data_IF_224668663447
#
_entry.id   IF_224668663447
#
_cell.length_a   1.000
_cell.length_b   1.000
_cell.length_c   1.000
_cell.angle_alpha   90.00
_cell.angle_beta   90.00
_cell.angle_gamma   90.00
#
_symmetry.space_group_name_H-M   'P 1'
#
loop_
_entity.id
_entity.type
_entity.pdbx_description
1 polymer ?
#
# COMPACT_ATOMS: atom_id res chain seq x y z
N UNK A 1 12.10 -13.79 -7.50
CA UNK A 1 11.52 -12.38 -6.39
C UNK A 1 10.43 -11.89 -7.57
N UNK A 2 9.30 -11.39 -7.65
CA UNK A 2 8.66 -10.78 -8.19
C UNK A 2 9.42 -9.12 -8.07
N UNK A 3 9.27 -8.34 -9.25
CA UNK A 3 9.55 -6.63 -9.19
C UNK A 3 9.18 -5.98 -7.89
N UNK A 4 7.77 -6.44 -7.61
CA UNK A 4 7.40 -6.15 -6.14
C UNK A 4 7.72 -6.11 -5.29
N UNK A 5 8.11 -7.39 -5.13
CA UNK A 5 8.74 -8.26 -3.38
C UNK A 5 10.17 -7.26 -3.35
N UNK A 6 11.00 -6.62 -4.18
CA UNK A 6 12.27 -6.16 -4.05
C UNK A 6 11.92 -4.85 -3.61
N UNK A 7 10.94 -3.91 -4.28
CA UNK A 7 10.46 -3.21 -3.96
C UNK A 7 10.00 -2.72 -2.48
N UNK A 8 9.78 -3.99 -2.09
CA UNK A 8 8.98 -3.77 -0.55
C UNK A 8 10.19 -4.48 0.28
N UNK A 9 11.03 -4.98 0.33
CA UNK A 9 12.55 -4.98 0.85
C UNK A 9 13.21 -3.53 0.65
N UNK A 10 13.06 -2.91 -0.02
CA UNK A 10 14.14 -1.86 -0.53
C UNK A 10 12.88 -0.92 0.59
N UNK A 11 11.64 -0.31 0.72
CA UNK A 11 10.91 -0.11 0.82
C UNK A 11 11.12 -0.04 2.53
N UNK A 12 11.47 -1.29 2.88
CA UNK A 12 11.56 -1.86 4.51
C UNK A 12 13.03 -1.90 4.92
N UNK A 13 13.27 -1.01 4.25
CA UNK A 13 15.41 -0.76 4.41
C UNK A 13 15.50 0.69 5.69
N UNK A 14 17.03 0.38 6.42
CA UNK A 14 17.47 1.30 7.08
C UNK A 14 17.70 2.85 6.45
N UNK A 15 17.80 3.01 5.15
CA UNK A 15 17.74 4.17 4.27
C UNK A 15 16.72 4.74 3.36
N UNK A 16 16.39 5.83 4.55
CA UNK A 16 14.90 6.63 4.06
C UNK A 16 14.64 6.99 3.03
N UNK A 17 15.68 7.41 2.38
CA UNK A 17 15.46 7.76 1.10
C UNK A 17 15.08 6.97 0.09
N UNK A 18 16.06 5.86 -0.13
CA UNK A 18 15.48 4.48 -0.81
C UNK A 18 14.75 3.85 -0.12
N UNK A 19 13.95 3.87 0.64
CA UNK A 19 12.75 3.64 1.31
C UNK A 19 11.45 4.48 0.78
N UNK A 20 11.32 5.47 0.90
CA UNK A 20 10.34 6.34 0.27
C UNK A 20 10.48 6.17 -1.10
N UNK A 21 11.62 6.19 -2.40
CA UNK A 21 11.77 5.99 -3.46
C UNK A 21 11.21 4.81 -4.42
N UNK A 22 11.63 3.79 -3.09
CA UNK A 22 10.92 1.97 -3.41
C UNK A 22 9.07 2.47 -2.98
N UNK A 23 8.83 3.13 -1.93
CA UNK A 23 7.43 3.15 -1.36
C UNK A 23 6.75 4.09 -2.91
N UNK A 24 7.02 4.97 -2.82
CA UNK A 24 6.43 5.70 -4.51
C UNK A 24 6.14 4.89 -5.31
N UNK A 25 6.96 3.88 -6.04
CA UNK A 25 7.07 3.08 -7.29
C UNK A 25 5.86 2.24 -6.93
N UNK A 26 5.91 1.69 -5.27
CA UNK A 26 4.76 0.61 -5.17
C UNK A 26 3.28 1.20 -5.59
N UNK A 27 3.18 2.42 -4.73
CA UNK A 27 2.00 3.25 -4.20
C UNK A 27 1.86 3.40 -6.18
N UNK A 28 2.31 3.98 -6.78
CA UNK A 28 2.37 4.10 -8.51
C UNK A 28 1.50 2.90 -9.20
N UNK A 29 2.22 1.69 -8.41
CA UNK A 29 2.02 0.34 -9.06
C UNK A 29 0.40 -0.77 -8.57
N UNK A 30 0.37 -0.10 -7.28
CA UNK A 30 -1.06 -0.32 -6.86
C UNK A 30 -2.17 0.37 -6.20
N UNK A 31 -1.26 1.79 -6.62
CA UNK A 31 -2.57 2.88 -6.34
C UNK A 31 -3.85 2.68 -6.97
N UNK A 32 -4.18 2.21 -8.32
CA UNK A 32 -5.74 2.21 -8.98
C UNK A 32 -6.27 0.65 -8.56
N UNK A 33 -5.26 -0.66 -8.08
CA UNK A 33 -5.51 -1.78 -7.41
C UNK A 33 -6.36 -1.09 -6.29
N UNK A 34 -6.03 -0.17 -5.40
CA UNK A 34 -6.23 0.28 -3.52
C UNK A 34 -7.50 0.87 -4.05
N UNK A 35 -7.41 2.31 -4.88
CA UNK A 35 -8.80 3.03 -5.12
C UNK A 35 -9.66 1.87 -5.77
N UNK A 36 -10.09 0.92 -6.70
CA UNK A 36 -10.70 0.49 -7.19
C UNK A 36 -11.69 -0.56 -5.64
N UNK A 37 -10.61 -1.26 -5.33
CA UNK A 37 -10.60 -1.95 -4.15
C UNK A 37 -11.94 -0.69 -2.70
N UNK A 38 -11.08 0.20 -2.61
CA UNK A 38 -11.78 0.94 -2.07
C UNK A 38 -13.41 1.47 -2.30
N UNK A 39 -13.53 2.05 -3.69
CA UNK A 39 -14.45 2.00 -3.98
C UNK A 39 -15.45 0.97 -4.25
N UNK A 40 -15.42 -0.23 -4.18
CA UNK A 40 -16.22 -1.23 -4.56
C UNK A 40 -16.46 -1.73 -2.90
N UNK A 41 -16.13 -1.33 -2.06
CA UNK A 41 -16.38 -1.05 -0.30
C UNK A 41 -17.48 -0.06 -0.60
N UNK A 42 -17.13 1.95 -0.33
CA UNK A 42 -17.46 2.48 -0.06
C UNK A 42 -18.79 2.74 -1.67
N UNK A 43 -18.68 2.85 -2.45
CA UNK A 43 -19.59 3.30 -3.89
C UNK A 43 -19.35 4.46 -3.83
N UNK A 44 -18.93 5.44 -3.13
CA UNK A 44 -18.35 7.14 -3.59
C UNK A 44 -16.89 7.14 -4.03
N UNK A 45 -16.94 7.99 -5.04
CA UNK A 45 -15.83 8.40 -5.72
C UNK A 45 -14.60 9.06 -4.78
N UNK A 46 -15.62 9.98 -4.12
CA UNK A 46 -14.21 10.61 -3.39
C UNK A 46 -14.05 10.26 -1.98
N UNK A 47 -14.82 9.51 -1.43
CA UNK A 47 -14.67 8.76 -0.05
C UNK A 47 -13.66 7.69 -0.31
N UNK A 48 -13.96 6.92 -1.51
CA UNK A 48 -12.89 5.79 -1.82
C UNK A 48 -11.48 6.08 -2.50
N UNK A 49 -11.31 7.66 -2.78
CA UNK A 49 -10.00 8.37 -2.93
C UNK A 49 -9.20 8.53 -1.71
N UNK A 50 -9.83 9.34 -0.82
CA UNK A 50 -9.86 9.12 0.64
C UNK A 50 -9.11 8.02 1.27
N UNK A 51 -10.10 6.89 1.02
CA UNK A 51 -9.65 5.73 2.11
C UNK A 51 -8.44 5.30 1.09
N UNK A 52 -8.20 5.32 0.30
CA UNK A 52 -7.41 4.60 -0.96
C UNK A 52 -5.52 5.53 -0.26
N UNK A 53 -6.23 6.91 -0.27
CA UNK A 53 -4.97 7.85 0.21
C UNK A 53 -4.93 7.25 1.45
N UNK A 54 -5.41 7.12 2.53
CA UNK A 54 -5.53 6.69 3.83
C UNK A 54 -4.38 5.35 3.74
N UNK A 55 -4.98 4.88 3.18
CA UNK A 55 -4.60 2.91 3.16
C UNK A 55 -3.30 3.10 2.98
N UNK A 56 -2.86 3.75 1.59
CA UNK A 56 -1.20 3.81 1.33
C UNK A 56 -0.30 4.23 2.64
N UNK A 57 -0.98 5.53 2.78
CA UNK A 57 -0.20 6.15 4.35
C UNK A 57 0.13 5.30 5.27
N UNK A 58 -0.99 4.27 5.76
CA UNK A 58 -0.93 3.58 6.78
C UNK A 58 -0.12 2.19 6.29
N UNK A 59 -0.10 1.78 5.15
CA UNK A 59 0.74 0.63 4.65
C UNK A 59 2.55 1.30 4.42
N UNK A 60 2.36 2.38 4.33
CA UNK A 60 4.04 3.33 4.97
C UNK A 60 4.61 3.14 5.75
N UNK A 61 3.71 3.51 6.70
CA UNK A 61 3.92 3.55 8.32
C UNK A 61 4.08 2.25 9.10
N UNK A 62 3.15 1.37 8.74
CA UNK A 62 3.46 -0.14 8.69
C UNK A 62 4.00 -0.99 8.36
N UNK A 63 5.06 -0.64 7.28
CA UNK A 63 5.70 -1.30 6.64
C UNK A 63 6.80 -2.26 7.23
N UNK A 64 7.39 -1.74 7.92
CA UNK A 64 8.36 -2.56 9.07
C UNK A 64 8.00 -3.90 9.73
N UNK A 65 6.43 -3.64 9.71
CA UNK A 65 5.40 -4.69 10.47
C UNK A 65 5.37 -6.29 9.54
N UNK A 66 5.55 -5.71 8.30
CA UNK A 66 5.67 -6.91 7.09
C UNK A 66 7.09 -7.30 6.88
N UNK A 67 6.87 -8.83 7.90
CA UNK A 67 7.90 -9.96 7.56
C UNK A 67 7.79 -10.64 6.41
N UNK A 68 7.30 -10.82 5.86
CA UNK A 68 6.84 -11.14 4.19
C UNK A 68 6.31 -10.67 2.97
N UNK A 69 7.65 -10.36 2.38
CA UNK A 69 7.57 -9.22 1.01
C UNK A 69 6.35 -9.55 0.19
N UNK A 70 6.24 -11.57 0.52
CA UNK A 70 5.38 -11.82 -0.73
C UNK A 70 3.90 -11.58 -1.14
N UNK A 71 3.95 -11.56 0.55
CA UNK A 71 2.20 -10.99 1.46
C UNK A 71 1.73 -9.90 1.22
N UNK A 72 2.55 -8.64 0.88
CA UNK A 72 2.27 -6.94 0.43
C UNK A 72 0.74 -6.94 0.34
N UNK A 73 0.48 -8.04 -1.42
CA UNK A 73 -0.64 -6.96 -1.81
C UNK A 73 -1.82 -7.75 -1.15
N UNK A 74 -1.71 -8.96 -0.34
CA UNK A 74 -2.93 -9.63 0.72
C UNK A 74 -2.93 -8.96 1.84
N UNK A 75 -1.75 -8.46 2.25
CA UNK A 75 -1.49 -7.53 3.52
C UNK A 75 -2.49 -5.88 3.37
N UNK A 76 -1.73 -5.54 2.22
CA UNK A 76 -2.22 -4.32 1.53
C UNK A 76 -4.13 -3.86 1.65
N UNK A 77 -4.97 -5.53 1.28
CA UNK A 77 -6.04 -5.45 0.83
C UNK A 77 -7.05 -5.09 2.32
N UNK A 78 -5.93 -5.16 3.28
CA UNK A 78 -6.24 -5.47 5.01
C UNK A 78 -6.98 -3.95 5.13
N UNK A 79 -5.55 -3.51 5.12
CA UNK A 79 -5.80 -1.93 5.26
C UNK A 79 -6.77 -1.36 4.51
N UNK A 80 -7.08 -1.41 3.13
CA UNK A 80 -7.86 -1.07 2.70
C UNK A 80 -9.02 -0.56 3.14
N UNK A 81 -9.30 -2.31 3.40
CA UNK A 81 -10.71 -2.32 4.12
C UNK A 81 -11.06 -1.89 5.59
N UNK A 82 -9.99 -1.76 6.71
CA UNK A 82 -10.00 -0.66 7.57
C UNK A 82 -9.93 0.44 7.14
N UNK A 83 -9.61 1.31 6.59
CA UNK A 83 -9.57 2.29 6.04
C UNK A 83 -11.41 2.58 5.64
N UNK A 84 -11.95 1.88 4.78
CA UNK A 84 -13.28 1.98 4.42
C UNK A 84 -14.57 1.51 5.33
N UNK A 85 -14.30 0.93 6.67
CA UNK A 85 -15.19 0.78 7.60
C UNK A 85 -15.54 2.05 8.44
#
# INVERSE_FOLDING_TARGET
MSAYENLVIRAAASDPDDARLAFDRLARDFGATVHAQALGHIGDHHLAEDAAQNALTEAYLKLDQLKVPRTFPVWLKRIVRTQCE
#
